data_IF_324256509714
#
_entry.id   IF_324256509714
#
_cell.length_a   1.000
_cell.length_b   1.000
_cell.length_c   1.000
_cell.angle_alpha   90.00
_cell.angle_beta   90.00
_cell.angle_gamma   90.00
#
_symmetry.space_group_name_H-M   'P 1'
#
loop_
_entity.id
_entity.type
_entity.pdbx_description
1 polymer ?
#
# COMPACT_ATOMS: atom_id res chain seq x y z
N UNK A 1 10.46 1.56 -8.86
CA UNK A 1 9.41 0.88 -8.03
C UNK A 1 8.31 1.56 -7.70
N UNK A 2 7.16 0.65 -7.13
CA UNK A 2 5.98 0.86 -7.01
C UNK A 2 5.31 0.73 -5.63
N UNK A 3 4.48 1.29 -4.78
CA UNK A 3 4.07 0.87 -3.91
C UNK A 3 2.52 0.75 -4.45
N UNK A 4 1.86 -0.39 -3.53
CA UNK A 4 0.13 -0.62 -3.69
C UNK A 4 -0.13 -0.93 -2.67
N UNK A 5 -1.22 -0.16 -2.66
CA UNK A 5 -2.54 0.20 -1.90
C UNK A 5 -3.39 -1.20 -1.61
N UNK A 6 -3.29 -1.94 -0.66
CA UNK A 6 -4.18 -2.77 -0.53
C UNK A 6 -5.31 -3.16 1.02
N UNK A 7 -6.02 -3.72 0.23
CA UNK A 7 -7.02 -3.88 1.42
C UNK A 7 -6.83 -4.95 2.40
N UNK A 8 -7.25 -5.05 3.49
CA UNK A 8 -6.63 -5.86 5.21
C UNK A 8 -8.08 -5.96 5.69
N UNK A 9 -8.45 -7.43 6.01
CA UNK A 9 -9.23 -7.64 6.73
C UNK A 9 -8.95 -8.87 8.31
N UNK A 10 -9.52 -8.92 8.88
CA UNK A 10 -9.46 -9.56 9.82
C UNK A 10 -8.94 -11.59 9.40
N UNK A 11 -8.04 -12.30 9.49
CA UNK A 11 -7.79 -13.38 8.31
C UNK A 11 -9.11 -14.68 8.67
N UNK A 12 -10.01 -14.45 9.52
CA UNK A 12 -11.18 -15.19 9.09
C UNK A 12 -12.67 -14.57 8.54
N UNK A 13 -11.89 -13.44 7.91
CA UNK A 13 -13.12 -12.63 7.74
C UNK A 13 -13.15 -12.47 5.85
N UNK A 14 -14.09 -13.20 5.32
CA UNK A 14 -14.52 -13.85 3.92
C UNK A 14 -15.34 -12.53 3.48
N UNK A 15 -16.27 -11.72 3.91
CA UNK A 15 -17.18 -11.13 3.17
C UNK A 15 -16.81 -10.17 2.22
N UNK A 16 -15.62 -9.86 1.73
CA UNK A 16 -15.60 -9.24 0.67
C UNK A 16 -14.55 -9.52 -0.33
N UNK A 17 -14.14 -10.93 -0.29
CA UNK A 17 -13.65 -11.62 -1.47
C UNK A 17 -14.06 -11.55 -2.56
N UNK A 18 -15.15 -11.77 -2.89
CA UNK A 18 -16.19 -11.82 -4.19
C UNK A 18 -15.95 -10.14 -4.92
N UNK A 19 -16.34 -9.69 -4.01
CA UNK A 19 -16.63 -7.91 -4.30
C UNK A 19 -16.42 -7.52 -3.23
N UNK A 20 -15.20 -6.18 -3.54
CA UNK A 20 -14.70 -5.31 -2.40
C UNK A 20 -15.64 -4.12 -2.56
N UNK A 21 -16.39 -3.64 -3.31
CA UNK A 21 -17.14 -2.96 -3.63
C UNK A 21 -18.43 -2.35 -1.96
N UNK A 22 -18.57 -4.21 -1.75
CA UNK A 22 -19.81 -4.26 -0.61
C UNK A 22 -18.65 -3.06 0.63
N UNK A 23 -17.78 -2.99 0.49
CA UNK A 23 -17.04 -2.00 1.44
C UNK A 23 -18.02 -0.55 1.27
N UNK A 24 -18.13 -0.37 0.68
CA UNK A 24 -18.68 1.19 0.41
C UNK A 24 -20.01 1.76 0.73
N UNK A 25 -20.23 0.93 2.52
CA UNK A 25 -21.37 0.50 2.64
C UNK A 25 -21.60 1.07 4.44
N UNK A 26 -22.12 2.44 5.39
CA UNK A 26 -21.86 2.74 6.53
C UNK A 26 -22.08 1.63 7.37
N UNK A 27 -22.17 0.34 6.99
CA UNK A 27 -22.10 -0.42 8.30
C UNK A 27 -20.75 -1.15 8.32
N UNK A 28 -19.66 -0.66 7.71
CA UNK A 28 -18.46 -1.12 7.95
C UNK A 28 -17.54 0.22 7.82
N UNK A 29 -16.52 -0.28 9.08
CA UNK A 29 -16.01 0.60 9.41
C UNK A 29 -14.77 0.59 9.12
N UNK A 30 -13.49 1.45 7.97
CA UNK A 30 -12.52 1.81 7.58
C UNK A 30 -11.32 2.45 8.74
N UNK A 31 -10.15 1.73 8.86
CA UNK A 31 -9.13 2.21 9.51
C UNK A 31 -8.39 3.21 8.48
N UNK A 32 -8.12 4.73 8.86
CA UNK A 32 -7.67 5.38 8.50
C UNK A 32 -6.63 6.03 9.15
N UNK A 33 -5.36 6.88 8.73
CA UNK A 33 -4.36 7.90 9.01
C UNK A 33 -4.78 8.90 8.25
N UNK A 34 -5.23 10.04 9.34
CA UNK A 34 -5.11 11.47 8.40
C UNK A 34 -3.95 11.65 7.83
N UNK A 35 -4.30 12.65 6.44
CA UNK A 35 -3.03 12.97 5.60
C UNK A 35 -2.00 11.83 4.69
N UNK A 36 -2.19 10.57 5.52
CA UNK A 36 -2.10 9.03 4.57
C UNK A 36 -2.96 8.53 3.14
N UNK A 37 -2.37 8.30 2.62
CA UNK A 37 -2.96 7.76 1.18
C UNK A 37 -4.28 6.78 1.52
N UNK A 38 -4.39 6.18 2.59
CA UNK A 38 -5.57 5.60 3.38
C UNK A 38 -7.06 6.21 3.75
N UNK A 39 -6.47 7.63 4.25
CA UNK A 39 -7.51 8.51 4.17
C UNK A 39 -8.10 9.30 2.76
N UNK A 40 -7.18 9.42 1.84
CA UNK A 40 -7.52 9.33 0.34
C UNK A 40 -8.29 8.56 -0.44
N UNK A 41 -8.21 7.90 0.17
CA UNK A 41 -8.71 6.07 -1.00
C UNK A 41 -9.93 5.99 -0.40
N UNK A 42 -10.38 6.35 0.96
CA UNK A 42 -11.48 6.26 1.57
C UNK A 42 -12.53 7.14 0.93
N UNK A 43 -11.96 7.71 1.33
CA UNK A 43 -12.71 9.27 0.67
C UNK A 43 -13.01 9.35 -0.93
N UNK A 44 -12.18 8.50 -1.71
CA UNK A 44 -12.61 8.51 -2.98
C UNK A 44 -13.16 7.48 -3.62
N UNK A 45 -12.84 5.94 -3.56
CA UNK A 45 -13.14 4.55 -3.37
C UNK A 45 -14.35 3.98 -2.39
N UNK A 46 -14.37 4.71 -1.31
CA UNK A 46 -15.13 4.27 -0.15
C UNK A 46 -15.76 5.07 0.12
N UNK A 47 -17.05 6.69 -0.21
CA UNK A 47 -17.33 7.59 0.38
C UNK A 47 -18.81 6.84 1.44
N UNK A 48 -19.03 6.06 1.26
CA UNK A 48 -20.40 5.87 2.15
C UNK A 48 -19.91 4.85 3.49
N UNK A 49 -18.38 4.42 3.51
CA UNK A 49 -18.23 3.32 4.50
C UNK A 49 -17.82 4.49 5.44
N UNK A 50 -18.34 3.99 6.96
CA UNK A 50 -17.79 4.74 8.31
C UNK A 50 -15.83 4.56 8.21
N UNK A 51 -15.45 5.53 9.31
CA UNK A 51 -14.27 5.96 9.01
C UNK A 51 -13.94 5.67 10.24
N UNK A 52 -12.75 4.69 11.03
CA UNK A 52 -11.93 5.05 12.07
C UNK A 52 -10.51 6.08 12.09
N UNK A 53 -10.83 7.37 11.67
CA UNK A 53 -9.83 7.98 11.62
C UNK A 53 -8.74 8.33 13.00
N UNK A 54 -7.42 8.02 12.86
CA UNK A 54 -6.26 8.12 13.73
C UNK A 54 -5.93 9.43 13.02
N UNK A 55 -5.33 10.33 14.29
CA UNK A 55 -4.06 11.48 13.92
C UNK A 55 -2.86 11.17 12.69
N UNK A 56 -2.57 12.09 12.16
CA UNK A 56 -1.08 12.07 11.22
C UNK A 56 -0.45 11.58 12.27
N UNK A 57 0.71 11.18 11.48
CA UNK A 57 1.61 10.34 12.20
C UNK A 57 1.55 9.16 12.98
N UNK A 58 0.21 9.11 13.09
CA UNK A 58 0.19 7.33 13.75
C UNK A 58 0.79 6.43 13.08
N UNK A 59 1.37 5.68 14.24
CA UNK A 59 2.05 4.09 12.74
C UNK A 59 0.85 3.40 12.26
N UNK A 60 1.48 2.56 11.82
CA UNK A 60 0.50 2.05 10.77
C UNK A 60 0.12 1.05 11.19
N UNK A 61 1.09 0.15 11.97
CA UNK A 61 0.26 -1.11 12.97
C UNK A 61 -0.52 -1.02 14.21
N UNK A 62 -0.83 0.50 14.23
CA UNK A 62 -2.30 0.60 14.99
C UNK A 62 -3.36 0.66 14.06
N UNK A 63 -3.24 0.59 12.65
CA UNK A 63 -4.52 0.78 12.26
C UNK A 63 -4.68 -0.74 11.58
N UNK A 64 -3.49 -1.74 11.52
CA UNK A 64 -4.02 -3.14 11.50
C UNK A 64 -4.28 -3.49 12.97
N UNK A 65 -3.88 -3.01 14.17
CA UNK A 65 -4.15 -3.69 15.49
C UNK A 65 -5.86 -3.11 15.48
N UNK A 66 -6.24 -2.34 14.95
CA UNK A 66 -7.56 -1.66 14.67
C UNK A 66 -8.80 -2.72 14.31
N UNK A 67 -8.20 -3.06 12.98
CA UNK A 67 -8.66 -3.91 12.22
C UNK A 67 -8.62 -5.44 12.87
N UNK A 68 -7.66 -5.75 13.59
CA UNK A 68 -7.48 -7.39 14.23
C UNK A 68 -8.13 -7.53 15.80
N UNK A 69 -8.73 -6.35 16.07
CA UNK A 69 -9.06 -5.87 17.55
C UNK A 69 -10.82 -6.09 17.23
N UNK A 70 -11.14 -5.71 15.91
CA UNK A 70 -12.50 -5.51 15.58
C UNK A 70 -13.38 -3.81 15.99
N UNK A 71 -12.29 -3.33 15.66
CA UNK A 71 -12.33 -2.15 15.79
C UNK A 71 -12.60 -1.14 15.07
N UNK A 72 -11.98 -1.69 13.63
CA UNK A 72 -12.53 -1.40 11.86
C UNK A 72 -12.88 -2.61 11.40
N UNK A 73 -13.35 -3.05 10.41
CA UNK A 73 -13.42 -4.08 9.08
C UNK A 73 -12.69 -4.08 8.41
N UNK A 74 -11.62 -2.94 7.67
CA UNK A 74 -10.93 -3.17 6.91
C UNK A 74 -9.57 -2.41 7.42
N UNK A 75 -8.47 -2.68 7.14
CA UNK A 75 -7.69 -1.15 6.58
C UNK A 75 -7.47 -1.08 5.47
N UNK A 76 -6.59 0.15 4.88
CA UNK A 76 -6.42 0.19 3.62
C UNK A 76 -4.53 0.29 3.84
N UNK A 77 -3.66 -0.74 3.12
CA UNK A 77 -2.64 -0.24 3.61
C UNK A 77 -1.52 -0.01 2.50
N UNK A 78 -0.31 -0.14 2.46
CA UNK A 78 1.24 -0.02 1.63
C UNK A 78 1.65 -1.70 1.59
N UNK A 79 0.90 -2.44 0.65
CA UNK A 79 1.63 -4.23 0.66
C UNK A 79 3.04 -4.55 1.67
N UNK A 80 3.95 -3.74 1.73
CA UNK A 80 5.41 -3.51 1.84
C UNK A 80 5.08 -3.32 3.76
N UNK A 81 4.44 -2.62 4.39
CA UNK A 81 4.12 -2.63 5.88
C UNK A 81 3.21 -3.47 6.19
N UNK A 82 1.97 -3.45 5.81
CA UNK A 82 1.30 -4.85 5.79
C UNK A 82 2.38 -6.72 6.20
N UNK A 83 3.11 -6.52 4.91
CA UNK A 83 3.93 -8.09 4.93
C UNK A 83 5.16 -7.88 5.94
N UNK A 84 5.39 -6.55 6.88
CA UNK A 84 6.10 -6.67 8.12
C UNK A 84 4.60 -7.09 9.10
N UNK A 85 4.14 -6.34 9.05
CA UNK A 85 3.17 -6.73 10.49
C UNK A 85 2.80 -8.01 10.27
N UNK A 86 2.36 -8.76 9.13
CA UNK A 86 1.87 -9.99 9.03
C UNK A 86 3.19 -10.67 9.55
N UNK A 87 4.18 -10.93 9.16
CA UNK A 87 5.41 -11.47 9.40
C UNK A 87 5.13 -11.77 11.17
N UNK A 88 5.10 -10.45 11.94
CA UNK A 88 5.43 -10.37 13.09
C UNK A 88 4.02 -10.75 13.86
N UNK A 89 3.10 -10.87 13.20
CA UNK A 89 1.99 -10.99 13.56
C UNK A 89 0.79 -11.98 12.95
N UNK A 90 1.42 -13.56 12.92
CA UNK A 90 0.64 -14.30 11.69
C UNK A 90 -0.41 -14.66 12.24
N UNK A 91 -1.40 -14.97 10.91
CA UNK A 91 -3.26 -14.95 11.40
C UNK A 91 -3.52 -13.95 11.86
N UNK A 92 -3.59 -12.78 11.86
CA UNK A 92 -4.27 -11.89 12.60
C UNK A 92 -5.12 -11.15 11.71
N UNK A 93 -4.10 -10.83 10.78
CA UNK A 93 -4.88 -10.03 9.26
C UNK A 93 -5.06 -11.08 8.10
N UNK A 94 -5.43 -10.64 6.93
CA UNK A 94 -4.73 -10.85 5.35
C UNK A 94 -5.35 -9.97 4.55
N UNK A 95 -4.61 -10.22 3.29
CA UNK A 95 -5.31 -9.21 2.42
C UNK A 95 -6.62 -10.18 1.59
N UNK A 96 -7.58 -9.04 1.13
CA UNK A 96 -8.97 -9.48 0.37
C UNK A 96 -8.23 -10.25 -0.64
N UNK A 97 -8.80 -11.56 -1.04
CA UNK A 97 -8.74 -12.36 -1.79
C UNK A 97 -8.98 -12.22 -3.13
N UNK A 98 -8.56 -12.15 -3.99
CA UNK A 98 -8.35 -11.66 -5.46
C UNK A 98 -8.89 -10.05 -5.70
N UNK A 99 -8.50 -9.57 -4.35
CA UNK A 99 -8.26 -7.99 -4.84
C UNK A 99 -6.82 -8.23 -5.49
N UNK A 100 -6.88 -6.84 -6.48
CA UNK A 100 -5.38 -6.44 -7.03
C UNK A 100 -5.57 -5.08 -6.04
N UNK A 101 -3.81 -4.54 -5.98
CA UNK A 101 -4.00 -3.20 -5.54
C UNK A 101 -4.85 -2.08 -6.06
N UNK A 102 -5.54 -1.52 -5.09
CA UNK A 102 -6.51 -0.64 -5.32
C UNK A 102 -5.85 0.96 -5.76
N UNK A 103 -4.61 0.97 -5.69
CA UNK A 103 -4.18 2.10 -6.06
C UNK A 103 -2.19 1.47 -6.09
N UNK A 104 -1.53 2.28 -7.23
CA UNK A 104 -0.52 1.78 -7.19
C UNK A 104 0.05 3.54 -6.94
N UNK A 105 1.31 3.44 -6.85
CA UNK A 105 2.05 5.14 -6.78
C UNK A 105 3.65 4.77 -6.91
N UNK A 106 4.01 5.40 -8.21
CA UNK A 106 5.77 5.54 -8.08
C UNK A 106 6.04 5.89 -6.56
N UNK A 107 7.15 5.36 -6.30
CA UNK A 107 8.08 6.35 -5.56
C UNK A 107 9.49 7.00 -6.10
N UNK A 108 9.16 8.35 -6.09
CA UNK A 108 9.61 9.27 -6.85
C UNK A 108 10.43 10.43 -5.80
N UNK A 109 11.71 11.24 -6.21
CA UNK A 109 12.07 11.90 -5.82
C UNK A 109 11.25 13.54 -5.62
N UNK A 110 11.35 14.03 -4.81
CA UNK A 110 11.29 15.84 -4.91
C UNK A 110 12.56 16.43 -4.62
N UNK A 111 12.44 17.50 -6.21
CA UNK A 111 13.47 18.37 -6.18
C UNK A 111 13.03 19.89 -5.89
N UNK A 112 13.74 21.06 -5.95
CA UNK A 112 13.58 22.26 -5.58
C UNK A 112 12.95 22.66 -6.72
N UNK A 113 12.18 23.80 -6.93
CA UNK A 113 11.38 24.65 -7.92
C UNK A 113 12.91 24.99 -8.77
N UNK A 114 12.76 24.73 -10.23
CA UNK A 114 13.83 25.31 -11.19
C UNK A 114 15.20 24.29 -11.77
N UNK A 115 14.92 23.01 -10.58
CA UNK A 115 16.25 22.49 -10.74
C UNK A 115 16.06 20.94 -12.36
N UNK A 116 15.57 21.79 -13.23
CA UNK A 116 15.35 21.02 -14.62
C UNK A 116 16.54 19.95 -15.27
N UNK A 117 17.83 20.61 -15.32
CA UNK A 117 19.05 19.88 -15.01
C UNK A 117 19.19 18.68 -14.47
N UNK A 118 19.57 19.10 -13.20
CA UNK A 118 19.17 17.98 -12.09
C UNK A 118 17.99 16.47 -12.08
N UNK A 119 16.87 17.07 -12.86
CA UNK A 119 15.78 15.86 -13.15
C UNK A 119 15.98 15.30 -14.13
N UNK A 120 16.16 15.93 -15.32
CA UNK A 120 16.93 15.30 -16.42
C UNK A 120 17.70 14.07 -16.15
N UNK A 121 19.16 14.90 -15.35
CA UNK A 121 20.22 14.06 -15.03
C UNK A 121 19.67 12.54 -14.06
N UNK A 122 19.13 12.55 -13.71
CA UNK A 122 18.29 12.10 -12.25
C UNK A 122 17.49 10.56 -13.27
N UNK A 123 16.81 11.59 -14.25
CA UNK A 123 15.57 10.57 -14.58
C UNK A 123 16.45 9.20 -15.50
N UNK A 124 17.30 10.03 -16.24
CA UNK A 124 18.25 9.42 -16.94
C UNK A 124 19.09 8.40 -16.02
N UNK A 125 19.67 8.48 -14.80
CA UNK A 125 20.41 7.79 -13.81
C UNK A 125 19.18 6.63 -13.41
N UNK A 126 18.07 7.16 -13.54
CA UNK A 126 16.95 6.30 -12.84
C UNK A 126 16.56 5.13 -13.84
N UNK A 127 16.21 5.44 -14.73
CA UNK A 127 16.17 4.74 -15.78
C UNK A 127 17.31 3.60 -16.35
N UNK A 128 18.65 3.95 -16.23
CA UNK A 128 19.77 3.03 -16.61
C UNK A 128 20.00 1.71 -15.57
N UNK A 129 19.60 2.81 -13.57
CA UNK A 129 19.28 1.10 -12.84
C UNK A 129 18.20 0.79 -12.60
N UNK A 130 17.11 0.88 -13.66
CA UNK A 130 16.22 -0.22 -13.94
C UNK A 130 16.36 -0.75 -14.71
N UNK A 131 16.65 -0.78 -15.59
CA UNK A 131 16.68 -1.48 -16.98
C UNK A 131 18.46 -2.37 -17.06
N UNK A 132 19.29 -2.14 -15.75
CA UNK A 132 20.25 -2.75 -15.81
C UNK A 132 20.15 -3.75 -14.82
N UNK A 133 18.45 -3.81 -13.83
CA UNK A 133 18.60 -4.69 -12.90
C UNK A 133 18.96 -4.24 -11.79
N UNK A 134 19.72 -3.23 -11.58
CA UNK A 134 20.42 -2.74 -10.09
C UNK A 134 19.18 -2.37 -9.13
N UNK A 135 18.07 -1.69 -9.63
CA UNK A 135 17.15 -1.38 -8.74
C UNK A 135 16.32 -2.93 -8.42
N UNK A 136 16.22 -3.99 -8.82
CA UNK A 136 15.46 -5.34 -8.72
C UNK A 136 16.79 -5.86 -7.36
N UNK A 137 17.81 -5.93 -8.02
CA UNK A 137 19.13 -6.48 -6.80
C UNK A 137 19.11 -5.71 -5.26
N UNK A 138 18.68 -4.27 -5.58
CA UNK A 138 18.55 -3.43 -4.12
C UNK A 138 17.12 -3.63 -3.48
N UNK A 139 16.38 -3.87 -3.77
CA UNK A 139 15.15 -3.96 -3.65
C UNK A 139 15.18 -5.76 -2.99
N UNK A 140 15.44 -6.96 -3.56
CA UNK A 140 15.92 -8.05 -3.29
C UNK A 140 16.68 -8.28 -2.05
N UNK A 141 17.47 -7.18 -1.90
CA UNK A 141 18.08 -7.04 -0.15
C UNK A 141 17.76 -6.53 0.47
N UNK A 142 16.95 -5.45 0.37
CA UNK A 142 16.59 -4.76 1.45
C UNK A 142 14.75 -4.86 1.95
N UNK A 143 14.29 -5.42 1.15
CA UNK A 143 12.93 -6.22 1.39
C UNK A 143 12.83 -6.92 2.43
N UNK A 144 12.07 -6.45 3.71
CA UNK A 144 11.85 -7.42 4.66
C UNK A 144 11.20 -7.95 4.45
N UNK A 145 10.10 -8.67 3.38
CA UNK A 145 9.49 -9.59 2.96
C UNK A 145 9.30 -9.55 1.46
N UNK A 146 10.23 -10.78 1.07
CA UNK A 146 10.14 -10.86 -0.82
C UNK A 146 8.94 -10.21 -1.58
N UNK A 147 9.13 -9.38 -2.69
CA UNK A 147 8.03 -8.80 -3.44
C UNK A 147 6.76 -8.22 -2.74
N UNK A 148 7.35 -7.94 -1.69
CA UNK A 148 6.39 -6.34 -1.08
C UNK A 148 6.44 -5.47 -2.41
N UNK A 149 7.54 -4.81 -2.45
CA UNK A 149 7.04 -3.71 -3.81
C UNK A 149 6.61 -4.23 -4.91
N UNK A 150 6.33 -3.14 -5.71
CA UNK A 150 6.07 -3.78 -7.42
C UNK A 150 7.10 -3.02 -8.52
N UNK A 151 7.77 -3.83 -9.42
CA UNK A 151 8.37 -3.59 -9.90
C UNK A 151 8.28 -3.05 -11.18
N UNK A 152 8.99 -1.61 -11.89
CA UNK A 152 8.62 -1.76 -13.21
C UNK A 152 8.89 -3.11 -14.30
N UNK A 153 7.99 -3.29 -15.42
CA UNK A 153 7.94 -4.45 -16.15
C UNK A 153 9.30 -4.02 -17.18
N UNK A 154 10.16 -4.35 -17.00
CA UNK A 154 11.04 -4.46 -18.08
C UNK A 154 10.64 -4.25 -19.79
N UNK A 155 10.48 -3.34 -20.50
CA UNK A 155 9.89 -3.49 -22.14
C UNK A 155 10.66 -4.69 -22.64
N UNK A 156 11.44 -5.01 -22.33
CA UNK A 156 12.62 -5.60 -23.41
C UNK A 156 12.87 -7.26 -22.84
N UNK A 157 11.97 -8.34 -21.93
CA UNK A 157 11.91 -9.47 -21.83
C UNK A 157 10.85 -10.31 -22.10
N UNK A 158 11.50 -10.58 -23.58
CA UNK A 158 11.18 -11.76 -24.35
C UNK A 158 11.19 -13.07 -23.58
#
# INVERSE_FOLDING_TARGET
>A
FYSGMQLFVRSGDTRFDDNVGKINNPRYRIATIDGEMSSFVQASDFPKASVLSMPDGTDISMACESVADGKADVAILDKSYAALYLKRNPGRLRAVAGARPIRIFENTWALAYGSARLQEMLNVAVKTMVYSGYVDKVLKKYEAVPNSFYRAALPIMQ
#
